data_IF_873799239745
#
_entry.id   IF_873799239745
#
_cell.length_a   1.000
_cell.length_b   1.000
_cell.length_c   1.000
_cell.angle_alpha   90.00
_cell.angle_beta   90.00
_cell.angle_gamma   90.00
#
_symmetry.space_group_name_H-M   'P 1'
#
loop_
_entity.id
_entity.type
_entity.pdbx_description
1 polymer ?
#
# COMPACT_ATOMS: atom_id res chain seq x y z
N UNK A 1 -15.00 8.78 -30.94
CA UNK A 1 -13.39 8.95 -30.85
C UNK A 1 -13.24 7.67 -29.60
N UNK A 2 -13.05 6.69 -30.08
CA UNK A 2 -12.14 5.41 -29.16
C UNK A 2 -11.08 6.14 -28.94
N UNK A 3 -10.88 6.44 -27.11
CA UNK A 3 -9.47 6.75 -26.96
C UNK A 3 -8.97 5.15 -26.49
N UNK A 4 -8.60 4.82 -28.03
CA UNK A 4 -7.30 3.83 -28.07
C UNK A 4 -6.16 3.80 -26.48
N UNK A 5 -6.40 3.40 -25.34
CA UNK A 5 -5.49 3.23 -24.51
C UNK A 5 -4.34 1.82 -24.70
N UNK A 6 -3.25 1.98 -24.85
CA UNK A 6 -2.35 1.09 -25.13
C UNK A 6 -2.00 0.63 -23.85
N UNK A 7 -1.97 -0.88 -23.51
CA UNK A 7 -1.30 -1.38 -22.61
C UNK A 7 0.33 -1.70 -22.60
N UNK A 8 0.76 -1.21 -21.42
CA UNK A 8 2.58 -1.16 -21.85
C UNK A 8 2.74 -2.22 -20.78
N UNK A 9 3.80 -3.38 -21.41
CA UNK A 9 4.54 -4.18 -20.10
C UNK A 9 3.65 -5.71 -20.48
N UNK A 10 2.82 -5.74 -21.17
CA UNK A 10 1.72 -7.45 -21.20
C UNK A 10 2.44 -8.43 -21.08
N UNK A 11 3.79 -8.11 -21.20
CA UNK A 11 4.68 -9.90 -20.91
C UNK A 11 5.38 -9.63 -19.69
N UNK A 12 4.98 -8.17 -18.95
CA UNK A 12 5.53 -8.78 -17.54
C UNK A 12 4.45 -8.76 -16.81
N UNK A 13 3.31 -9.15 -17.14
CA UNK A 13 2.25 -9.90 -16.34
C UNK A 13 2.33 -11.69 -16.24
N UNK A 14 2.82 -11.98 -17.22
CA UNK A 14 3.65 -13.07 -16.64
C UNK A 14 4.29 -13.61 -15.28
N UNK A 15 4.13 -14.28 -14.78
CA UNK A 15 4.04 -14.50 -12.46
C UNK A 15 5.61 -14.68 -12.95
N UNK A 16 6.62 -15.23 -13.21
CA UNK A 16 7.99 -15.20 -12.78
C UNK A 16 8.64 -13.53 -13.11
N UNK A 17 7.78 -13.07 -14.20
CA UNK A 17 8.52 -11.49 -14.93
C UNK A 17 7.73 -10.48 -13.93
N UNK A 18 6.56 -10.83 -14.06
CA UNK A 18 6.06 -9.86 -12.93
C UNK A 18 6.33 -9.35 -11.09
N UNK A 19 7.04 -11.01 -10.91
CA UNK A 19 7.62 -11.20 -9.50
C UNK A 19 8.99 -10.28 -9.63
N UNK A 20 9.21 -10.60 -10.74
CA UNK A 20 11.25 -9.77 -10.98
C UNK A 20 11.04 -8.13 -10.38
N UNK A 21 9.19 -7.50 -11.89
CA UNK A 21 9.26 -5.87 -11.45
C UNK A 21 8.79 -5.80 -10.24
N UNK A 22 8.38 -6.16 -9.35
CA UNK A 22 7.54 -6.22 -8.17
C UNK A 22 9.02 -6.29 -6.81
N UNK A 23 10.08 -7.01 -7.19
CA UNK A 23 11.38 -6.76 -6.28
C UNK A 23 12.69 -5.74 -7.19
N UNK A 24 11.72 -5.55 -8.05
CA UNK A 24 13.00 -4.13 -8.32
C UNK A 24 12.13 -3.13 -7.65
N UNK A 25 10.79 -2.95 -7.84
CA UNK A 25 10.11 -1.36 -7.16
C UNK A 25 10.21 -1.53 -5.58
N UNK A 26 10.24 -2.95 -4.97
CA UNK A 26 10.28 -3.02 -3.42
C UNK A 26 11.82 -2.50 -2.86
N UNK A 27 12.73 -3.09 -3.74
CA UNK A 27 14.27 -2.29 -3.44
C UNK A 27 14.60 -0.90 -3.52
N UNK A 28 14.01 -0.42 -4.17
CA UNK A 28 13.66 0.91 -4.55
C UNK A 28 12.54 1.77 -3.62
N UNK A 29 11.83 1.45 -2.93
CA UNK A 29 10.95 1.69 -2.34
C UNK A 29 11.49 2.77 -1.06
N UNK A 30 10.73 3.71 -0.73
CA UNK A 30 11.26 4.48 0.10
C UNK A 30 10.25 3.99 1.02
N UNK A 31 11.19 3.60 2.68
CA UNK A 31 9.79 2.98 3.61
C UNK A 31 9.78 4.49 4.04
N UNK A 32 8.57 4.41 4.19
CA UNK A 32 7.86 5.79 4.99
C UNK A 32 7.44 5.65 5.95
N UNK A 33 8.50 6.37 6.80
CA UNK A 33 8.06 6.94 8.43
C UNK A 33 7.82 8.07 8.36
N UNK A 34 8.02 8.77 6.98
CA UNK A 34 7.46 10.26 7.49
C UNK A 34 6.18 10.13 7.73
N UNK A 35 5.18 9.12 7.65
CA UNK A 35 3.91 8.97 7.41
C UNK A 35 3.52 8.76 9.01
N UNK A 36 4.45 8.40 9.88
CA UNK A 36 3.69 8.25 10.99
C UNK A 36 2.76 9.78 11.68
N UNK A 37 3.38 10.22 11.64
CA UNK A 37 2.01 11.78 12.26
C UNK A 37 1.08 11.62 11.39
N UNK A 38 1.13 11.37 9.94
CA UNK A 38 -0.18 11.07 9.23
C UNK A 38 -1.03 9.93 9.49
N UNK A 39 -0.66 9.02 9.77
CA UNK A 39 -1.25 7.90 10.01
C UNK A 39 -2.45 8.33 11.76
N UNK A 40 -1.47 8.70 12.40
CA UNK A 40 -2.42 9.41 13.73
C UNK A 40 -2.98 10.19 13.56
N UNK A 41 -3.28 10.91 12.21
CA UNK A 41 -4.41 11.78 11.89
C UNK A 41 -5.43 10.70 11.29
N UNK A 42 -5.26 9.78 10.61
CA UNK A 42 -5.86 8.64 9.95
C UNK A 42 -6.49 8.15 11.28
N UNK A 43 -6.26 7.85 12.28
CA UNK A 43 -7.11 7.01 13.74
C UNK A 43 -7.94 8.41 14.08
N UNK A 44 -7.92 9.84 14.23
CA UNK A 44 -9.32 10.35 13.92
C UNK A 44 -10.16 10.80 13.67
N UNK A 45 -10.36 10.08 12.78
CA UNK A 45 -11.15 10.06 11.24
C UNK A 45 -10.59 11.41 10.48
N UNK A 46 -9.87 12.19 9.99
CA UNK A 46 -9.27 13.08 9.78
C UNK A 46 -8.45 12.14 8.39
N UNK A 47 -9.18 13.07 7.24
CA UNK A 47 -8.34 12.69 5.88
C UNK A 47 -7.29 13.19 5.84
N UNK A 48 -6.03 12.67 5.13
CA UNK A 48 -4.62 12.65 4.99
C UNK A 48 -4.48 14.08 4.11
N UNK A 49 -3.75 15.52 4.89
CA UNK A 49 -3.87 16.43 3.93
C UNK A 49 -2.88 16.22 2.58
N UNK A 50 -3.88 17.73 1.45
CA UNK A 50 -3.33 17.43 0.01
C UNK A 50 -1.98 17.50 0.26
N UNK A 51 -0.71 16.37 0.33
CA UNK A 51 0.03 16.96 -0.80
C UNK A 51 -0.10 16.78 -1.87
N UNK A 52 1.01 18.35 -2.45
CA UNK A 52 0.86 19.06 -3.82
C UNK A 52 1.13 17.87 -4.16
N UNK A 53 0.36 17.59 -5.73
CA UNK A 53 0.71 16.62 -6.77
C UNK A 53 2.37 16.76 -7.41
N UNK A 54 3.16 16.69 -7.52
CA UNK A 54 4.21 17.35 -8.62
C UNK A 54 4.18 16.37 -9.54
N UNK A 55 4.20 16.64 -10.75
CA UNK A 55 4.01 15.78 -11.82
C UNK A 55 5.17 15.33 -12.35
N UNK A 56 6.21 14.95 -11.46
CA UNK A 56 7.29 14.49 -11.77
C UNK A 56 7.06 12.36 -11.81
N UNK A 57 7.43 11.49 -13.04
CA UNK A 57 7.41 10.71 -13.33
C UNK A 57 8.15 9.72 -12.86
N UNK A 58 9.30 10.20 -12.19
CA UNK A 58 10.35 9.38 -11.11
C UNK A 58 10.65 9.05 -9.91
N UNK A 59 9.52 9.31 -9.18
CA UNK A 59 9.35 9.48 -7.71
C UNK A 59 9.42 7.92 -7.50
N UNK A 60 10.64 7.21 -6.28
CA UNK A 60 10.70 5.75 -5.91
C UNK A 60 8.79 5.76 -5.50
N UNK A 61 8.38 4.09 -5.75
CA UNK A 61 7.33 3.89 -4.96
C UNK A 61 7.53 3.74 -3.31
N UNK A 62 6.42 3.78 -2.23
CA UNK A 62 6.62 3.68 -1.15
C UNK A 62 6.27 2.68 -0.59
N UNK A 63 6.71 2.11 0.51
CA UNK A 63 6.33 0.58 1.11
C UNK A 63 5.73 1.31 2.60
N UNK A 64 4.58 0.26 3.13
CA UNK A 64 4.19 0.97 4.26
C UNK A 64 4.07 -0.85 5.29
N UNK A 65 4.96 -0.99 6.04
CA UNK A 65 4.63 -2.79 6.59
C UNK A 65 3.55 -2.31 7.75
N UNK A 66 2.81 -3.38 7.53
CA UNK A 66 2.00 -3.48 8.81
C UNK A 66 2.15 -5.18 9.33
N UNK A 67 1.39 -4.72 10.93
CA UNK A 67 1.57 -5.67 11.82
C UNK A 67 0.09 -6.45 10.98
N UNK A 68 0.23 -7.74 11.68
CA UNK A 68 -0.63 -9.00 11.24
C UNK A 68 -0.60 -10.01 12.66
N UNK A 69 -1.73 -9.98 13.17
CA UNK A 69 -1.46 -11.26 13.90
C UNK A 69 -1.77 -12.57 13.57
N UNK A 70 -2.06 -12.94 12.30
CA UNK A 70 -2.17 -14.13 11.94
C UNK A 70 -2.40 -13.76 10.36
N UNK A 71 -2.35 -14.45 9.01
CA UNK A 71 -2.53 -14.05 7.49
C UNK A 71 -3.74 -13.46 6.81
N UNK A 72 -4.78 -13.88 7.99
CA UNK A 72 -6.11 -13.15 7.59
C UNK A 72 -6.56 -11.85 8.68
N UNK A 73 -5.55 -11.78 9.45
CA UNK A 73 -6.25 -10.92 10.48
C UNK A 73 -5.46 -9.31 9.06
N UNK A 74 -6.69 -8.68 8.87
CA UNK A 74 -7.03 -7.53 8.09
C UNK A 74 -7.43 -6.31 8.47
N UNK A 75 -7.45 -6.41 10.17
CA UNK A 75 -7.71 -4.89 11.27
C UNK A 75 -7.21 -3.76 10.68
N UNK A 76 -5.86 -3.80 10.55
CA UNK A 76 -4.61 -3.26 9.82
C UNK A 76 -5.05 -2.23 8.83
N UNK A 77 -4.87 -3.03 7.81
CA UNK A 77 -5.61 -3.12 6.15
C UNK A 77 -6.44 -2.44 6.52
N UNK A 78 -7.93 -3.34 6.43
CA UNK A 78 -8.94 -2.07 6.52
C UNK A 78 -8.98 -0.74 7.20
N UNK A 79 -8.03 -0.53 7.85
CA UNK A 79 -7.89 0.90 9.01
C UNK A 79 -7.03 2.02 7.76
N UNK A 80 -5.61 1.60 7.30
CA UNK A 80 -5.14 2.01 6.07
C UNK A 80 -5.89 2.09 4.94
N UNK A 81 -6.55 1.20 4.29
CA UNK A 81 -8.00 1.09 3.49
C UNK A 81 -8.61 2.32 3.40
N UNK A 82 -9.04 2.89 4.74
CA UNK A 82 -9.99 3.78 4.95
C UNK A 82 -9.60 5.13 4.71
N UNK A 83 -7.84 5.26 5.59
CA UNK A 83 -7.36 6.39 5.82
C UNK A 83 -6.77 6.58 4.24
N UNK A 84 -6.43 5.78 3.12
CA UNK A 84 -6.48 6.40 1.94
C UNK A 84 -7.50 6.18 0.64
N UNK A 85 -8.57 6.39 1.45
CA UNK A 85 -10.32 6.50 0.76
C UNK A 85 -10.36 5.28 0.03
N UNK A 86 -9.28 4.09 0.34
CA UNK A 86 -9.70 2.74 -0.69
C UNK A 86 -10.73 2.21 -0.03
N UNK A 87 -11.61 1.43 -1.06
CA UNK A 87 -13.11 0.51 -0.69
C UNK A 87 -12.30 -1.10 -0.01
N UNK A 88 -13.22 -0.77 1.42
CA UNK A 88 -13.05 -2.39 1.48
C UNK A 88 -14.00 -3.14 2.34
N UNK A 89 -14.31 -4.16 2.55
CA UNK A 89 -15.85 -4.72 2.73
C UNK A 89 -15.34 -5.00 4.68
N UNK A 90 -16.78 -4.85 5.83
CA UNK A 90 -16.13 -5.13 6.99
C UNK A 90 -15.83 -6.52 7.36
N UNK A 91 -16.39 -7.62 6.45
CA UNK A 91 -16.42 -8.71 6.92
C UNK A 91 -15.62 -9.80 5.84
N UNK A 92 -15.36 -8.90 5.02
CA UNK A 92 -14.47 -9.63 3.23
C UNK A 92 -12.84 -9.32 3.95
N UNK A 93 -12.20 -10.17 2.55
CA UNK A 93 -10.88 -9.66 2.76
C UNK A 93 -10.40 -8.43 2.06
N UNK A 94 -10.08 -7.35 2.23
CA UNK A 94 -9.44 -6.31 1.18
C UNK A 94 -9.19 -6.89 -0.64
N UNK A 95 -9.79 -6.35 -1.45
CA UNK A 95 -9.50 -7.01 -2.79
C UNK A 95 -8.40 -6.11 -3.47
N UNK A 96 -8.11 -6.67 -3.98
CA UNK A 96 -6.80 -6.25 -4.99
C UNK A 96 -5.64 -7.25 -4.19
N UNK A 97 -5.31 -7.67 -3.29
CA UNK A 97 -4.69 -8.17 -2.46
C UNK A 97 -3.52 -9.35 -3.45
N UNK A 98 -2.61 -8.95 -3.66
CA UNK A 98 -1.44 -10.41 -4.02
C UNK A 98 -0.54 -10.47 -3.06
N UNK A 99 -0.33 -11.57 -2.68
CA UNK A 99 0.30 -12.13 -1.88
C UNK A 99 0.35 -11.76 -0.49
N UNK A 100 -0.48 -11.01 0.29
CA UNK A 100 -0.46 -10.10 1.12
C UNK A 100 0.23 -8.45 1.44
N UNK A 101 0.30 -8.36 0.20
CA UNK A 101 0.33 -6.86 -0.47
C UNK A 101 -0.80 -6.46 -1.20
N UNK A 102 -1.22 -4.90 -0.65
CA UNK A 102 -1.93 -4.11 -1.53
C UNK A 102 -1.03 -2.92 -2.62
N UNK A 103 -1.29 -3.09 -3.83
CA UNK A 103 -0.86 -1.89 -4.47
C UNK A 103 -1.55 -1.17 -5.11
N UNK A 104 -1.49 0.67 -4.67
CA UNK A 104 -2.64 1.41 -5.45
C UNK A 104 -2.04 2.53 -5.69
N UNK A 105 -2.36 3.43 -6.20
CA UNK A 105 -1.80 4.51 -6.70
C UNK A 105 -2.32 5.70 -5.39
N UNK A 106 -1.19 6.40 -5.06
CA UNK A 106 -2.07 7.82 -4.54
C UNK A 106 -1.28 8.60 -4.55
N UNK A 107 -1.62 9.95 -4.88
CA UNK A 107 -1.08 11.34 -5.35
C UNK A 107 0.28 10.93 -6.23
N UNK A 108 0.06 10.26 -7.60
CA UNK A 108 1.00 10.17 -8.79
C UNK A 108 2.15 9.04 -8.38
N UNK A 109 2.32 8.35 -7.19
CA UNK A 109 3.04 7.59 -6.87
C UNK A 109 2.72 6.27 -6.24
N UNK A 110 2.92 5.19 -7.13
CA UNK A 110 2.58 3.71 -6.04
C UNK A 110 3.07 3.35 -4.81
N UNK A 111 1.87 2.56 -4.24
CA UNK A 111 1.90 2.58 -3.05
C UNK A 111 2.13 1.13 -2.87
N UNK A 112 2.56 0.60 -1.82
CA UNK A 112 2.69 -0.75 -1.67
C UNK A 112 2.16 -0.90 0.16
N UNK A 113 1.21 -1.43 0.36
CA UNK A 113 0.57 -1.68 1.73
C UNK A 113 1.20 -3.24 1.98
N UNK A 114 2.15 -3.95 3.13
CA UNK A 114 2.63 -4.79 3.01
C UNK A 114 2.21 -5.63 4.11
N UNK A 115 1.91 -6.20 4.67
CA UNK A 115 1.58 -7.58 5.67
C UNK A 115 2.36 -8.45 6.11
N UNK A 116 2.73 -8.23 7.57
CA UNK A 116 3.69 -9.52 8.02
C UNK A 116 3.98 -10.51 7.39
N UNK A 117 3.22 -11.22 7.44
CA UNK A 117 2.84 -12.89 6.51
C UNK A 117 3.13 -12.27 5.05
N UNK A 118 3.19 -11.36 4.30
CA UNK A 118 3.91 -11.53 2.92
C UNK A 118 5.34 -11.43 2.70
N UNK A 119 5.50 -12.74 1.55
CA UNK A 119 6.99 -12.57 1.03
C UNK A 119 7.58 -11.08 0.90
N UNK A 120 7.19 -10.42 0.69
CA UNK A 120 7.50 -9.22 0.68
C UNK A 120 8.30 -7.97 1.64
N UNK A 121 7.64 -8.79 2.81
CA UNK A 121 7.82 -8.43 4.51
C UNK A 121 9.44 -8.30 4.39
N UNK A 122 10.26 -9.21 3.68
CA UNK A 122 11.99 -8.76 3.68
C UNK A 122 12.44 -7.32 3.24
N UNK A 123 11.91 -6.79 2.78
CA UNK A 123 12.22 -5.35 2.29
C UNK A 123 11.94 -4.63 3.72
N UNK A 124 11.58 -4.89 4.86
CA UNK A 124 11.14 -4.36 5.68
C UNK A 124 12.98 -3.12 6.35
N UNK A 125 12.80 -2.22 6.59
CA UNK A 125 14.24 -1.83 7.18
C UNK A 125 14.50 -2.31 8.92
N UNK A 126 15.26 -2.96 9.17
CA UNK A 126 15.13 -3.23 10.71
C UNK A 126 14.99 -2.94 11.92
N UNK A 127 15.28 -1.49 11.55
CA UNK A 127 15.10 -0.36 12.47
C UNK A 127 13.76 0.39 12.47
N UNK A 128 12.60 -0.14 11.14
CA UNK A 128 10.83 0.50 11.23
C UNK A 128 10.56 -1.03 12.45
N UNK A 129 9.39 0.02 12.92
CA UNK A 129 8.57 -0.47 13.45
C UNK A 129 7.62 -0.19 12.43
N UNK A 130 6.75 -1.84 12.45
CA UNK A 130 5.51 -1.75 11.56
C UNK A 130 4.62 -0.99 12.30
N UNK A 131 3.34 -0.65 11.17
CA UNK A 131 1.83 0.07 11.76
C UNK A 131 1.23 -0.97 11.88
N UNK A 132 0.89 -0.45 13.15
CA UNK A 132 -0.47 -0.97 13.69
C UNK A 132 -1.70 0.07 14.07
N UNK A 133 -2.70 0.05 13.24
CA UNK A 133 -3.98 0.92 13.66
C UNK A 133 -5.08 0.02 13.62
N UNK A 134 -6.20 0.54 14.32
CA UNK A 134 -7.59 0.44 14.88
C UNK A 134 -8.57 1.12 13.87
N UNK A 135 -9.48 0.88 13.12
CA UNK A 135 -10.62 1.61 12.29
C UNK A 135 -11.51 2.49 14.31
N UNK A 136 -11.28 3.45 14.18
CA UNK A 136 -12.56 4.30 15.18
C UNK A 136 -13.82 3.60 15.03
N UNK A 137 -14.29 3.07 15.52
CA UNK A 137 -15.68 2.78 15.02
C UNK A 137 -16.87 3.97 15.42
N UNK A 138 -17.34 4.87 14.56
CA UNK A 138 -18.44 5.72 14.44
C UNK A 138 -19.45 4.84 15.37
N UNK A 139 -19.73 5.23 16.24
CA UNK A 139 -21.23 4.66 16.81
C UNK A 139 -22.78 5.32 16.26
#
# INVERSE_FOLDING_TARGET
MELGVTIEGVETLECSHYEKVLHGMMSTSETWALIQRYLTLCSTGSWLPHLSSSTASNRPPISIFFHQASKDDFETLRALCSCFGLYHHPKFSPRGLYRGMLRFTWKGRDMFLIGRYSPYYKYKPKDMSPVSLRVATSG
#
